data_IF_873798556109
#
_entry.id   IF_873798556109
#
_cell.length_a   1.000
_cell.length_b   1.000
_cell.length_c   1.000
_cell.angle_alpha   90.00
_cell.angle_beta   90.00
_cell.angle_gamma   90.00
#
_symmetry.space_group_name_H-M   'P 1'
#
loop_
_entity.id
_entity.type
_entity.pdbx_description
1 polymer ?
#
# COMPACT_ATOMS: atom_id res chain seq x y z
N UNK A 1 17.01 13.88 -29.65
CA UNK A 1 16.93 14.44 -28.27
C UNK A 1 15.92 14.33 -27.31
N UNK A 2 14.93 13.47 -27.41
CA UNK A 2 13.56 14.12 -26.65
C UNK A 2 13.10 12.99 -25.86
N UNK A 3 13.53 11.46 -26.26
CA UNK A 3 13.47 10.41 -25.24
C UNK A 3 13.97 10.70 -23.57
N UNK A 4 15.23 11.18 -23.01
CA UNK A 4 15.66 11.29 -21.76
C UNK A 4 15.05 12.48 -21.21
N UNK A 5 14.14 13.34 -21.52
CA UNK A 5 13.75 14.36 -20.85
C UNK A 5 12.24 14.29 -19.90
N UNK A 6 11.28 13.08 -21.01
CA UNK A 6 10.14 12.27 -20.27
C UNK A 6 10.05 11.91 -19.30
N UNK A 7 11.61 11.23 -19.06
CA UNK A 7 11.29 10.65 -17.81
C UNK A 7 11.53 11.39 -16.77
N UNK A 8 12.39 13.04 -16.39
CA UNK A 8 12.24 13.42 -16.15
C UNK A 8 11.50 14.33 -15.39
N UNK A 9 10.34 14.74 -16.05
CA UNK A 9 9.29 15.45 -16.30
C UNK A 9 8.26 14.90 -15.84
N UNK A 10 8.32 14.41 -14.54
CA UNK A 10 7.60 13.28 -13.87
C UNK A 10 6.85 14.55 -12.84
N UNK A 11 5.69 15.47 -13.42
CA UNK A 11 5.10 16.23 -12.70
C UNK A 11 4.60 15.69 -10.94
N UNK A 12 5.35 15.91 -10.42
CA UNK A 12 5.57 15.70 -8.81
C UNK A 12 3.80 15.77 -8.41
N UNK A 13 3.52 14.45 -8.10
CA UNK A 13 1.76 14.64 -7.50
C UNK A 13 2.34 15.55 -6.62
N UNK A 14 1.27 16.15 -5.81
CA UNK A 14 0.69 16.58 -5.22
C UNK A 14 1.23 15.76 -3.50
N UNK A 15 2.02 16.18 -2.32
CA UNK A 15 2.00 14.87 -1.38
C UNK A 15 0.57 15.23 -0.70
N UNK A 16 -0.04 13.80 -0.37
CA UNK A 16 -1.17 13.68 0.86
C UNK A 16 -1.14 14.76 1.68
N UNK A 17 -2.19 15.13 1.88
CA UNK A 17 -2.03 15.64 3.44
C UNK A 17 -2.20 14.67 4.41
N UNK A 18 -2.02 14.52 5.25
CA UNK A 18 -2.39 13.33 6.17
C UNK A 18 -2.72 13.89 7.66
N UNK A 19 -3.74 13.37 8.21
CA UNK A 19 -4.24 14.07 9.30
C UNK A 19 -3.01 13.17 10.51
N UNK A 20 -3.17 14.03 12.04
CA UNK A 20 -2.23 14.04 12.72
C UNK A 20 -2.09 12.19 13.27
N UNK A 21 -3.08 11.51 13.40
CA UNK A 21 -3.07 10.13 13.54
C UNK A 21 -2.76 9.66 12.54
N UNK A 22 -3.04 9.60 11.56
CA UNK A 22 -2.33 8.83 9.90
C UNK A 22 -1.05 8.96 10.04
N UNK A 23 -0.49 10.22 10.21
CA UNK A 23 1.31 10.17 10.35
C UNK A 23 1.52 9.83 11.47
N UNK A 24 1.20 9.45 12.61
CA UNK A 24 2.13 9.25 14.02
C UNK A 24 1.75 7.53 13.38
N UNK A 25 0.60 6.53 12.99
CA UNK A 25 0.79 5.51 12.53
C UNK A 25 1.78 5.40 11.76
N UNK A 26 1.95 6.32 10.42
CA UNK A 26 2.86 5.95 9.32
C UNK A 26 4.06 5.91 9.79
N UNK A 27 4.81 7.16 10.99
CA UNK A 27 6.40 7.27 11.54
C UNK A 27 6.23 6.01 12.06
N UNK A 28 5.33 5.01 13.41
CA UNK A 28 5.71 4.24 14.22
C UNK A 28 5.25 3.39 13.64
N UNK A 29 4.85 2.49 11.95
CA UNK A 29 5.04 1.76 11.21
C UNK A 29 6.63 1.86 10.48
N UNK A 30 6.69 3.00 10.01
CA UNK A 30 8.20 2.95 9.46
C UNK A 30 9.73 3.25 10.34
N UNK A 31 9.20 3.29 11.48
CA UNK A 31 10.19 3.03 12.76
C UNK A 31 10.36 1.16 13.15
N UNK A 32 9.48 0.55 12.42
CA UNK A 32 10.02 -1.20 12.65
C UNK A 32 10.85 -1.32 12.86
N UNK A 33 11.65 -2.56 12.80
CA UNK A 33 12.55 -3.16 12.27
C UNK A 33 13.10 -3.53 11.31
N UNK A 34 13.71 -3.65 10.59
CA UNK A 34 13.57 -4.13 8.70
C UNK A 34 13.16 -5.42 9.40
N UNK A 35 12.40 -6.23 8.22
CA UNK A 35 12.16 -7.28 8.05
C UNK A 35 12.61 -8.40 7.85
N UNK A 36 12.87 -9.98 7.92
CA UNK A 36 13.28 -10.68 8.77
C UNK A 36 12.59 -11.40 7.40
N UNK A 37 13.23 -11.61 6.15
CA UNK A 37 12.79 -12.08 4.74
C UNK A 37 13.27 -13.74 4.94
N UNK A 38 14.01 -14.13 6.08
CA UNK A 38 14.38 -15.87 6.13
C UNK A 38 13.38 -16.66 7.09
N UNK A 39 11.87 -16.09 6.95
CA UNK A 39 11.17 -16.44 7.85
C UNK A 39 10.16 -17.11 6.48
N UNK A 40 9.87 -18.27 7.45
CA UNK A 40 8.22 -19.12 6.58
C UNK A 40 7.04 -18.57 6.35
N UNK A 41 6.36 -18.84 5.42
CA UNK A 41 5.27 -17.99 5.46
C UNK A 41 4.36 -17.97 6.56
N UNK A 42 4.23 -19.02 7.20
CA UNK A 42 3.56 -19.53 8.82
C UNK A 42 4.22 -18.55 9.66
N UNK A 43 5.88 -18.00 9.66
CA UNK A 43 6.22 -17.11 10.87
C UNK A 43 6.22 -15.62 10.23
N UNK A 44 5.67 -15.54 9.14
CA UNK A 44 5.31 -14.08 8.55
C UNK A 44 4.51 -13.32 9.03
N UNK A 45 4.24 -11.92 9.50
CA UNK A 45 3.09 -11.03 9.69
C UNK A 45 3.50 -10.21 8.49
N UNK A 46 2.40 -10.41 7.64
CA UNK A 46 2.00 -9.77 6.60
C UNK A 46 0.62 -9.49 6.40
N UNK A 47 0.56 -8.64 5.14
CA UNK A 47 -1.20 -8.02 4.58
C UNK A 47 -1.38 -8.15 3.31
N UNK A 48 -2.06 -9.05 3.05
CA UNK A 48 -2.57 -9.39 1.83
C UNK A 48 -3.58 -8.03 1.34
N UNK A 49 -3.26 -7.30 -0.08
CA UNK A 49 -3.73 -6.16 -0.48
C UNK A 49 -4.58 -6.45 -1.91
N UNK A 50 -5.59 -6.20 -1.77
CA UNK A 50 -6.36 -6.29 -3.25
C UNK A 50 -6.81 -5.01 -3.84
N UNK A 51 -6.79 -4.76 -4.66
CA UNK A 51 -7.05 -3.25 -5.35
C UNK A 51 -7.90 -3.03 -6.45
N UNK A 52 -8.98 -2.38 -6.60
CA UNK A 52 -9.79 -2.64 -7.50
C UNK A 52 -9.56 -1.34 -8.09
N UNK A 53 -9.72 -1.28 -9.40
CA UNK A 53 -9.23 0.22 -10.62
C UNK A 53 -10.30 -0.09 -11.85
N UNK A 54 -10.20 1.13 -12.43
CA UNK A 54 -10.77 1.55 -13.85
C UNK A 54 -10.65 1.17 -14.76
N UNK A 55 -9.24 0.74 -14.64
CA UNK A 55 -8.04 -0.08 -15.79
C UNK A 55 -7.12 -0.19 -15.34
N UNK A 56 -6.26 -0.64 -16.60
CA UNK A 56 -5.06 -1.30 -16.33
C UNK A 56 -3.52 -0.23 -15.86
N UNK A 57 -4.07 1.47 -16.36
CA UNK A 57 -3.12 2.29 -16.17
C UNK A 57 -2.90 2.93 -15.22
N UNK A 58 -1.63 2.82 -14.69
CA UNK A 58 -1.03 3.23 -13.36
C UNK A 58 -0.86 5.10 -13.45
N UNK A 59 -1.36 5.56 -14.75
CA UNK A 59 -1.15 7.21 -14.91
C UNK A 59 -2.69 7.49 -15.19
N UNK A 60 -3.88 6.79 -15.81
CA UNK A 60 -4.72 7.44 -16.07
C UNK A 60 -5.59 7.03 -15.30
N UNK A 61 -5.80 5.43 -14.96
CA UNK A 61 -7.21 5.31 -13.86
C UNK A 61 -6.91 5.00 -12.58
N UNK A 62 -7.73 5.26 -11.95
CA UNK A 62 -8.20 5.56 -10.59
C UNK A 62 -8.36 4.25 -9.64
N UNK A 63 -7.91 4.33 -8.30
CA UNK A 63 -8.51 3.43 -7.75
C UNK A 63 -10.22 3.63 -7.13
N UNK A 64 -10.91 2.27 -7.54
CA UNK A 64 -11.97 2.10 -6.80
C UNK A 64 -12.07 1.63 -5.73
N UNK A 65 -11.77 0.62 -5.40
CA UNK A 65 -11.78 0.15 -3.94
C UNK A 65 -10.07 -0.79 -3.22
N UNK A 66 -9.88 -0.94 -2.24
CA UNK A 66 -9.07 -1.15 -1.64
C UNK A 66 -9.33 -2.88 -0.31
N UNK A 67 -9.30 -3.93 -0.88
CA UNK A 67 -9.60 -4.81 0.20
C UNK A 67 -8.19 -5.20 0.90
N UNK A 68 -7.61 -5.81 2.61
CA UNK A 68 -6.75 -5.76 2.96
C UNK A 68 -6.91 -6.88 3.85
N UNK A 69 -6.37 -8.00 4.37
CA UNK A 69 -6.34 -8.55 5.55
C UNK A 69 -4.95 -9.05 6.33
N UNK A 70 -5.00 -9.18 7.54
CA UNK A 70 -3.50 -9.40 8.19
C UNK A 70 -3.59 -11.11 7.50
N UNK A 71 -2.27 -11.43 7.46
CA UNK A 71 -2.11 -12.83 7.87
C UNK A 71 -1.19 -13.15 8.90
N UNK A 72 -1.97 -14.00 9.91
CA UNK A 72 -1.13 -13.88 10.95
C UNK A 72 -1.06 -15.68 11.23
N UNK A 73 0.25 -16.46 11.68
CA UNK A 73 0.34 -17.77 11.60
C UNK A 73 0.00 -18.64 10.29
N UNK A 74 0.12 -17.95 9.15
CA UNK A 74 -0.27 -18.48 7.60
C UNK A 74 -1.88 -18.53 7.42
N UNK A 75 -2.51 -18.00 8.64
CA UNK A 75 -4.05 -17.83 8.45
C UNK A 75 -4.70 -16.55 8.35
N UNK A 76 -5.99 -15.93 7.82
CA UNK A 76 -6.31 -15.02 7.61
C UNK A 76 -7.34 -15.12 9.05
N UNK A 77 -7.12 -13.97 9.72
CA UNK A 77 -7.86 -13.73 11.15
C UNK A 77 -9.49 -13.23 10.80
N UNK A 78 -10.84 -13.73 10.79
CA UNK A 78 -11.44 -12.76 10.44
C UNK A 78 -11.82 -11.45 10.86
N UNK A 79 -11.49 -11.39 12.17
CA UNK A 79 -11.94 -9.75 12.63
C UNK A 79 -11.11 -8.76 12.45
N UNK A 80 -9.28 -9.02 11.48
CA UNK A 80 -8.66 -8.28 10.92
C UNK A 80 -8.43 -8.09 9.92
N UNK A 81 -9.59 -7.65 8.96
CA UNK A 81 -9.66 -7.06 7.92
C UNK A 81 -10.12 -5.73 7.46
N UNK A 82 -9.69 -5.30 6.64
CA UNK A 82 -9.87 -3.84 6.13
C UNK A 82 -10.69 -3.90 4.91
N UNK A 83 -11.51 -2.94 4.50
CA UNK A 83 -12.36 -2.48 3.04
C UNK A 83 -12.49 -1.28 3.17
N UNK A 84 -12.63 -0.51 2.33
CA UNK A 84 -12.89 0.47 1.60
C UNK A 84 -13.00 1.15 0.27
N UNK A 85 -14.28 1.45 -0.14
CA UNK A 85 -14.78 2.07 -1.61
C UNK A 85 -14.56 3.26 -1.69
N UNK A 86 -13.86 3.79 -2.49
CA UNK A 86 -13.75 5.22 -3.17
C UNK A 86 -14.41 5.42 -4.17
N UNK A 87 -14.75 7.31 -3.34
CA UNK A 87 -15.25 7.46 -4.30
C UNK A 87 -14.83 9.00 -5.33
#
# INVERSE_FOLDING_TARGET
MSFLNSIFARKKLPTPELSQDIQRRLSQWQALPTVDLTKTFAESDCVVVDLETSGFSFKNDHLIAIGACRLENGLIPLRKSFQIILK
#
